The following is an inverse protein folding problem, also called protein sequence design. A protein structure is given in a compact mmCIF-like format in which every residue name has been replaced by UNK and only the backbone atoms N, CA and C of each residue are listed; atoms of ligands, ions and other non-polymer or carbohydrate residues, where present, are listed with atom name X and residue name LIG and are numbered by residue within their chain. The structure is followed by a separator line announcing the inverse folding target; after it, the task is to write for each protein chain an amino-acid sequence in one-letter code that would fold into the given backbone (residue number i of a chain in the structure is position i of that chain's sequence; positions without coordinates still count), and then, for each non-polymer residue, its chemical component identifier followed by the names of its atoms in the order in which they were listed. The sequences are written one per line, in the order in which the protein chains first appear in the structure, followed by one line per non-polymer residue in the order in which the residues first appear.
data_IF_302352179327
#
_entry.id   IF_302352179327
#
_cell.length_a   1.000
_cell.length_b   1.000
_cell.length_c   1.000
_cell.angle_alpha   90.00
_cell.angle_beta   90.00
_cell.angle_gamma   90.00
#
_symmetry.space_group_name_H-M   'P 1'
#
loop_
_entity.id
_entity.type
_entity.pdbx_description
1 polymer ?
#
# COMPACT_ATOMS: atom_id res chain seq x y z
N UNK A 1 47.38 27.17 5.43
CA UNK A 1 46.46 27.17 5.69
C UNK A 1 45.72 27.15 7.22
N UNK A 2 44.70 27.57 7.15
CA UNK A 2 44.08 27.76 8.49
C UNK A 2 43.39 26.55 8.78
N UNK A 3 43.32 26.18 10.06
CA UNK A 3 42.68 24.98 10.52
C UNK A 3 41.50 24.74 11.15
N UNK A 4 40.86 26.17 11.66
CA UNK A 4 39.49 27.01 11.28
C UNK A 4 38.80 26.60 10.50
N UNK A 5 39.64 27.02 9.12
CA UNK A 5 38.53 27.12 7.64
C UNK A 5 38.70 25.39 7.27
N UNK A 6 38.83 24.55 7.59
CA UNK A 6 39.05 23.52 7.27
C UNK A 6 37.74 22.56 8.10
N UNK A 7 37.38 23.63 9.34
CA UNK A 7 36.72 22.93 10.51
C UNK A 7 34.91 22.74 9.79
N UNK A 8 35.23 24.22 9.59
CA UNK A 8 33.95 24.98 8.86
C UNK A 8 33.10 24.29 7.68
N UNK A 9 33.82 23.68 6.72
CA UNK A 9 33.97 23.41 5.59
C UNK A 9 33.41 21.59 5.54
N UNK A 10 33.56 21.19 7.02
CA UNK A 10 33.48 19.89 7.14
C UNK A 10 32.18 19.75 7.89
N UNK A 11 31.82 21.01 8.20
CA UNK A 11 30.65 21.52 9.48
C UNK A 11 29.29 21.77 8.34
N UNK A 12 29.76 22.14 7.45
CA UNK A 12 28.81 22.51 6.11
C UNK A 12 28.64 21.41 5.25
N UNK A 13 29.55 20.33 5.04
CA UNK A 13 29.23 19.21 4.56
C UNK A 13 27.82 18.00 5.42
N UNK A 14 28.57 18.30 6.62
CA UNK A 14 27.66 17.41 7.66
C UNK A 14 26.12 17.80 7.71
N UNK A 15 25.90 19.35 7.24
CA UNK A 15 24.76 20.23 7.53
C UNK A 15 23.71 19.48 6.16
N UNK A 16 24.85 19.51 5.33
CA UNK A 16 24.22 19.29 3.96
C UNK A 16 23.54 17.23 3.82
N UNK A 17 24.36 17.14 4.55
CA UNK A 17 24.00 15.26 4.64
C UNK A 17 22.79 14.88 5.62
N UNK A 18 22.29 16.10 6.25
CA UNK A 18 21.42 16.40 7.29
C UNK A 18 19.72 16.29 6.57
N UNK A 19 20.60 17.41 5.97
CA UNK A 19 19.14 18.24 4.64
C UNK A 19 18.60 17.04 3.98
N UNK A 20 19.60 16.00 3.32
CA UNK A 20 18.99 15.01 2.51
C UNK A 20 18.64 14.24 2.74
N UNK A 21 18.65 13.30 3.95
CA UNK A 21 17.32 12.49 4.38
C UNK A 21 16.22 12.63 4.75
N UNK A 22 15.78 13.65 4.87
CA UNK A 22 14.23 13.87 5.16
C UNK A 22 12.93 14.06 4.14
N UNK A 23 13.43 14.10 3.23
CA UNK A 23 12.65 13.95 2.18
C UNK A 23 11.71 12.58 1.76
N UNK A 24 11.20 12.17 2.70
CA UNK A 24 10.26 10.98 2.54
C UNK A 24 9.17 11.61 1.64
N UNK A 25 9.27 11.40 -0.07
CA UNK A 25 8.51 12.03 -1.05
C UNK A 25 7.04 10.70 -0.52
N UNK A 26 6.10 11.55 0.03
CA UNK A 26 4.98 10.49 0.35
C UNK A 26 3.78 10.80 -1.03
N UNK A 27 3.74 9.66 -1.30
CA UNK A 27 3.38 9.33 -2.21
C UNK A 27 1.99 10.31 -2.69
N UNK A 28 1.97 10.73 -4.22
CA UNK A 28 0.57 11.88 -5.03
C UNK A 28 -0.74 10.92 -4.28
N UNK A 29 -1.70 12.08 -3.86
CA UNK A 29 -2.52 11.62 -3.09
C UNK A 29 -3.86 11.08 -4.63
N UNK A 30 -4.26 9.99 -4.93
CA UNK A 30 -5.49 10.00 -5.58
C UNK A 30 -7.37 10.20 -5.08
N UNK A 31 -7.33 10.81 -6.14
CA UNK A 31 -8.70 11.45 -5.30
C UNK A 31 -10.00 10.47 -5.59
N UNK A 32 -9.96 9.26 -6.47
CA UNK A 32 -10.56 8.34 -6.50
C UNK A 32 -10.32 7.55 -5.46
N UNK A 33 -9.24 6.53 -4.87
CA UNK A 33 -9.19 6.23 -3.62
C UNK A 33 -9.40 6.99 -2.50
N UNK A 34 -9.32 8.31 -2.38
CA UNK A 34 -9.86 9.01 -1.23
C UNK A 34 -10.91 9.29 -1.12
N UNK A 35 -11.88 9.44 -2.37
CA UNK A 35 -13.54 8.84 -2.10
C UNK A 35 -13.80 8.01 -1.95
N UNK A 36 -13.30 6.48 -2.00
CA UNK A 36 -13.47 5.11 -1.65
C UNK A 36 -13.04 5.04 -0.07
N UNK A 37 -12.60 5.83 0.57
CA UNK A 37 -12.06 5.67 2.36
C UNK A 37 -13.67 5.88 2.63
N UNK A 38 -14.84 6.66 2.22
CA UNK A 38 -15.78 7.54 2.95
C UNK A 38 -16.85 6.91 1.79
N UNK A 39 -16.93 6.24 0.81
CA UNK A 39 -18.31 5.88 0.08
C UNK A 39 -18.49 4.64 0.91
N UNK A 40 -19.93 4.57 1.68
CA UNK A 40 -20.44 3.21 1.69
C UNK A 40 -21.19 3.31 1.01
N UNK A 41 -21.61 3.04 -0.33
CA UNK A 41 -22.06 2.58 -1.18
C UNK A 41 -21.39 1.90 -2.44
N UNK A 42 -19.68 1.99 -2.18
CA UNK A 42 -18.87 1.36 -3.11
C UNK A 42 -18.69 0.07 -2.42
N UNK A 43 -19.22 -1.36 -3.26
CA UNK A 43 -18.80 -2.71 -2.55
C UNK A 43 -17.70 -2.99 -2.38
N UNK A 44 -17.24 -3.26 -1.52
CA UNK A 44 -15.85 -3.94 -0.98
C UNK A 44 -15.45 -4.99 -1.54
N UNK A 45 -14.10 -5.40 -1.87
CA UNK A 45 -14.18 -6.99 -2.31
C UNK A 45 -13.07 -7.38 -0.80
N UNK A 46 -13.35 -8.45 -1.40
CA UNK A 46 -12.72 -9.86 -0.58
C UNK A 46 -13.63 -10.38 0.86
N UNK A 47 -13.29 -11.20 1.73
CA UNK A 47 -14.52 -11.50 3.02
C UNK A 47 -13.74 -11.17 4.00
N UNK A 48 -14.28 -10.01 4.80
CA UNK A 48 -14.05 -9.50 6.01
C UNK A 48 -15.02 -10.53 7.15
N UNK A 49 -14.40 -11.07 8.22
CA UNK A 49 -14.77 -12.05 9.18
C UNK A 49 -14.22 -11.46 10.78
N UNK A 50 -15.10 -11.45 11.63
CA UNK A 50 -15.00 -10.82 12.68
C UNK A 50 -14.04 -12.05 13.12
N UNK A 51 -13.10 -12.49 13.94
CA UNK A 51 -12.36 -13.80 14.61
C UNK A 51 -12.91 -13.63 16.17
N UNK A 52 -12.41 -12.55 16.73
CA UNK A 52 -12.94 -12.19 17.96
C UNK A 52 -13.89 -10.96 18.48
N UNK A 53 -14.28 -10.76 19.43
CA UNK A 53 -14.67 -8.97 19.44
C UNK A 53 -14.04 -8.08 19.09
N UNK A 54 -12.51 -7.99 19.59
CA UNK A 54 -11.92 -7.09 18.80
C UNK A 54 -10.23 -7.25 18.35
N UNK A 55 -10.93 -8.61 17.09
CA UNK A 55 -9.88 -8.67 16.04
C UNK A 55 -11.04 -9.42 14.59
N UNK A 56 -10.55 -9.27 13.74
CA UNK A 56 -11.12 -8.92 12.29
C UNK A 56 -10.19 -9.36 11.74
N UNK A 57 -10.85 -10.29 9.87
CA UNK A 57 -9.68 -10.43 9.05
C UNK A 57 -10.45 -10.24 7.80
N UNK A 58 -9.75 -9.49 6.91
CA UNK A 58 -9.93 -9.36 5.48
C UNK A 58 -9.56 -10.05 4.98
N UNK A 59 -10.06 -11.50 3.84
CA UNK A 59 -9.17 -12.42 3.34
C UNK A 59 -9.85 -11.75 1.61
N UNK A 60 -8.90 -12.08 1.01
CA UNK A 60 -8.43 -11.49 -0.69
C UNK A 60 -7.83 -12.47 -1.11
N UNK A 61 -8.99 -12.98 -2.44
CA UNK A 61 -8.44 -14.14 -3.30
C UNK A 61 -8.71 -13.28 -4.96
N UNK A 62 -7.69 -13.24 -5.30
CA UNK A 62 -7.76 -12.66 -6.66
C UNK A 62 -8.37 -13.57 -7.81
N UNK A 63 -7.68 -14.76 -7.23
CA UNK A 63 -7.94 -16.01 -8.45
C UNK A 63 -9.54 -16.60 -8.40
N UNK A 64 -10.30 -15.98 -7.00
CA UNK A 64 -11.56 -16.08 -7.16
C UNK A 64 -12.55 -15.22 -8.09
N UNK A 65 -11.90 -14.21 -8.27
CA UNK A 65 -13.02 -12.93 -8.80
C UNK A 65 -13.04 -12.89 -10.18
N UNK A 66 -14.55 -12.75 -10.84
CA UNK A 66 -15.06 -12.98 -12.20
C UNK A 66 -13.96 -12.14 -12.96
N UNK A 67 -13.43 -11.24 -12.88
CA UNK A 67 -12.47 -10.22 -13.13
C UNK A 67 -11.26 -10.04 -13.42
N UNK A 68 -10.76 -11.59 -12.30
CA UNK A 68 -9.02 -11.85 -11.87
C UNK A 68 -8.02 -11.20 -12.88
N UNK A 69 -7.39 -10.47 -11.93
CA UNK A 69 -5.72 -9.92 -12.77
C UNK A 69 -4.46 -11.02 -12.76
N UNK A 70 -4.74 -12.01 -12.24
CA UNK A 70 -3.65 -13.25 -12.19
C UNK A 70 -3.19 -13.08 -13.24
N UNK A 71 -3.43 -13.47 -14.71
CA UNK A 71 -2.87 -13.37 -16.18
C UNK A 71 -1.92 -12.18 -16.28
N UNK A 72 -2.75 -11.06 -16.23
CA UNK A 72 -2.43 -9.54 -16.06
C UNK A 72 -0.82 -9.50 -15.76
N UNK A 73 -1.16 -9.65 -14.38
CA UNK A 73 -0.10 -9.52 -13.07
C UNK A 73 1.19 -10.52 -13.46
N UNK A 74 1.12 -11.57 -13.90
CA UNK A 74 2.08 -12.42 -14.53
C UNK A 74 2.21 -12.12 -15.71
N UNK A 75 2.02 -11.48 -16.61
CA UNK A 75 2.44 -11.20 -17.96
C UNK A 75 3.04 -9.81 -17.50
N UNK A 76 3.21 -9.13 -16.36
CA UNK A 76 4.38 -7.87 -16.27
C UNK A 76 5.15 -9.15 -15.42
N UNK A 77 5.31 -9.72 -14.78
CA UNK A 77 6.39 -10.30 -14.26
C UNK A 77 6.37 -10.28 -12.67
N UNK A 78 4.83 -10.33 -12.62
CA UNK A 78 4.20 -10.55 -10.96
C UNK A 78 3.53 -12.02 -10.82
N UNK A 79 4.08 -12.50 -9.70
CA UNK A 79 3.12 -13.42 -9.56
C UNK A 79 1.38 -13.79 -9.06
N UNK A 80 1.32 -12.42 -9.39
CA UNK A 80 -0.39 -12.38 -9.27
C UNK A 80 -1.14 -12.69 -7.57
N UNK A 81 -1.10 -13.32 -7.06
CA UNK A 81 -1.39 -13.69 -5.76
C UNK A 81 -1.22 -12.68 -4.17
N UNK A 82 -0.82 -13.66 -3.24
CA UNK A 82 -0.72 -12.34 -1.93
C UNK A 82 0.38 -11.83 -2.32
N UNK A 83 1.52 -12.29 -2.24
CA UNK A 83 2.49 -10.70 -2.42
C UNK A 83 2.60 -9.90 -3.34
N UNK A 84 1.81 -10.27 -4.81
CA UNK A 84 1.56 -8.59 -5.67
C UNK A 84 0.37 -8.27 -4.81
N UNK A 85 -0.63 -8.79 -4.52
CA UNK A 85 -1.45 -8.24 -3.89
C UNK A 85 -1.46 -7.42 -2.56
N UNK A 86 -0.58 -7.92 -2.07
CA UNK A 86 0.25 -6.81 -0.72
C UNK A 86 0.46 -5.54 -1.37
N UNK A 87 1.94 -6.25 -2.06
CA UNK A 87 2.13 -4.29 -2.67
C UNK A 87 0.78 -3.73 -3.21
N UNK A 88 0.35 -4.23 -4.35
CA UNK A 88 -0.86 -3.30 -4.72
C UNK A 88 -1.49 -2.67 -3.56
N UNK A 89 -2.27 -2.97 -2.79
CA UNK A 89 -2.92 -2.40 -1.35
C UNK A 89 -1.97 -2.09 -0.56
N UNK A 90 -0.54 -2.38 -0.46
CA UNK A 90 0.03 -1.10 0.06
C UNK A 90 0.49 0.23 -0.75
N UNK A 91 0.44 0.52 -2.12
CA UNK A 91 0.77 1.11 -2.90
C UNK A 91 -0.93 2.15 -3.12
N UNK A 92 -1.87 1.21 -2.69
CA UNK A 92 -3.13 1.86 -2.87
C UNK A 92 -3.58 2.67 -1.43
N UNK A 93 -3.01 2.46 -0.11
CA UNK A 93 -2.75 3.04 1.16
C UNK A 93 -2.15 3.99 1.09
N UNK A 94 -0.71 3.79 0.81
CA UNK A 94 0.14 5.28 0.80
C UNK A 94 -0.76 6.11 -0.20
N UNK A 95 -1.05 5.99 -1.47
CA UNK A 95 -2.15 6.79 -2.37
C UNK A 95 -3.25 7.36 -1.57
N UNK A 96 -3.87 7.09 -0.72
CA UNK A 96 -5.20 7.56 0.13
C UNK A 96 -4.83 8.41 1.00
N UNK A 97 -5.36 7.31 2.69
CA UNK A 97 -4.80 7.14 3.85
C UNK A 97 -3.63 6.15 4.11
N UNK A 98 -2.02 6.74 4.84
CA UNK A 98 -1.15 6.30 5.23
C UNK A 98 -1.32 5.77 6.57
N UNK A 99 -2.15 5.93 7.35
CA UNK A 99 -2.72 5.89 8.47
C UNK A 99 -2.82 4.69 8.88
N UNK A 100 -3.75 4.10 7.80
CA UNK A 100 -4.68 2.69 7.66
C UNK A 100 -2.93 1.68 7.89
N UNK A 101 -2.03 2.03 7.10
CA UNK A 101 -1.11 0.92 7.49
C UNK A 101 -0.66 0.17 8.88
N UNK A 102 -0.68 1.74 9.53
CA UNK A 102 -0.41 1.14 11.00
C UNK A 102 -1.32 0.68 11.84
N UNK A 103 -2.37 0.06 11.35
CA UNK A 103 -3.57 -0.61 11.90
C UNK A 103 -3.90 -1.63 11.33
N UNK A 104 -3.13 -2.29 10.16
CA UNK A 104 -3.62 -3.24 9.76
C UNK A 104 -1.82 -4.31 10.38
N UNK A 105 -2.23 -5.48 9.48
CA UNK A 105 -0.88 -6.87 9.44
C UNK A 105 -1.17 -7.46 8.35
N UNK A 106 -0.47 -7.55 7.48
CA UNK A 106 -0.61 -8.38 5.89
C UNK A 106 -0.01 -9.78 6.56
N UNK A 107 -0.50 -10.80 5.40
CA UNK A 107 -0.64 -12.02 5.95
C UNK A 107 -0.63 -12.69 4.18
N UNK A 108 0.45 -13.04 3.30
CA UNK A 108 0.41 -13.03 2.49
C UNK A 108 0.41 -14.50 2.08
N UNK A 109 -0.81 -14.96 2.35
CA UNK A 109 -0.92 -16.26 1.44
C UNK A 109 -0.17 -16.84 0.26
N UNK A 110 -0.05 -17.52 -0.03
CA UNK A 110 0.47 -17.95 -2.08
C UNK A 110 -0.31 -17.56 -2.87
N UNK A 111 -1.46 -17.85 -2.87
CA UNK A 111 -2.47 -17.58 -3.53
C UNK A 111 -3.23 -16.16 -3.48
N UNK A 112 -3.17 -15.70 -2.03
CA UNK A 112 -4.33 -14.95 -1.64
C UNK A 112 -3.68 -14.09 -0.29
N UNK A 113 -4.38 -13.29 0.38
CA UNK A 113 -3.96 -12.26 1.08
C UNK A 113 -5.07 -12.53 2.50
N UNK A 114 -4.46 -12.16 3.53
CA UNK A 114 -4.98 -12.29 4.58
C UNK A 114 -4.22 -10.83 5.12
N UNK A 115 -5.41 -10.22 5.69
CA UNK A 115 -5.25 -8.81 6.40
C UNK A 115 -6.01 -8.47 7.51
N UNK A 116 -5.24 -8.25 8.91
CA UNK A 116 -5.69 -8.63 10.09
C UNK A 116 -5.37 -7.23 10.59
N UNK A 117 -6.52 -6.85 11.67
CA UNK A 117 -7.05 -5.67 12.13
C UNK A 117 -8.09 -5.80 13.73
N UNK A 118 -7.49 -4.92 14.94
CA UNK A 118 -8.94 -5.04 15.72
C UNK A 118 -9.71 -3.55 14.96
N UNK A 119 -9.37 -3.09 14.58
CA UNK A 119 -10.05 -1.75 13.76
C UNK A 119 -10.87 -2.29 12.54
N UNK A 120 -12.29 -2.85 12.35
CA UNK A 120 -13.19 -3.23 11.46
C UNK A 120 -12.90 -1.83 10.26
N UNK A 121 -13.00 -1.23 10.55
CA UNK A 121 -13.27 0.11 9.26
C UNK A 121 -11.44 0.92 9.12
N UNK A 122 -10.89 -0.10 9.13
CA UNK A 122 -9.90 0.08 9.00
C UNK A 122 -9.54 -1.00 7.31
N UNK A 123 -10.04 -2.08 7.65
CA UNK A 123 -10.45 -3.33 6.54
C UNK A 123 -11.23 -2.88 5.45
N UNK A 124 -12.65 -2.48 6.53
CA UNK A 124 -13.58 -1.95 5.39
C UNK A 124 -13.04 -0.95 4.47
N UNK A 125 -12.37 -0.17 4.78
CA UNK A 125 -11.43 0.98 3.78
C UNK A 125 -10.77 0.26 3.09
N UNK A 126 -9.74 -0.98 2.94
CA UNK A 126 -8.71 -1.75 2.29
C UNK A 126 -9.89 -2.49 1.37
N UNK A 127 -11.17 -3.02 1.89
CA UNK A 127 -11.97 -3.88 1.37
C UNK A 127 -12.34 -2.75 -0.28
N UNK A 128 -12.47 -1.45 0.20
CA UNK A 128 -13.05 -0.43 -0.56
C UNK A 128 -11.72 -0.25 -1.83
N UNK A 129 -10.97 -0.03 -1.29
CA UNK A 129 -9.71 -0.13 -1.79
C UNK A 129 -9.29 -1.01 -3.05
N UNK A 130 -9.42 -2.20 -2.41
CA UNK A 130 -9.26 -3.12 -3.74
C UNK A 130 -10.03 -3.20 -4.78
N UNK A 131 -11.87 -2.60 -4.53
CA UNK A 131 -12.82 -2.45 -5.18
C UNK A 131 -12.02 -1.16 -6.84
N UNK A 132 -11.68 -0.07 -5.75
CA UNK A 132 -11.15 0.77 -7.10
C UNK A 132 -10.07 0.48 -7.97
N UNK A 133 -9.39 -0.06 -7.38
CA UNK A 133 -7.81 -1.01 -7.92
C UNK A 133 -7.96 -2.22 -8.99
N UNK A 134 -9.19 -2.92 -8.41
CA UNK A 134 -9.75 -3.66 -9.81
C UNK A 134 -10.31 -2.86 -10.28
N UNK A 135 -10.97 -2.02 -11.01
CA UNK A 135 -11.86 -0.98 -11.42
C UNK A 135 -11.40 -0.29 -12.52
N UNK A 136 -9.81 -0.44 -12.35
CA UNK A 136 -9.17 1.17 -12.74
C UNK A 136 -7.38 0.83 -13.01
N UNK A 137 -7.02 0.30 -14.24
CA UNK A 137 -5.34 -0.27 -14.70
C UNK A 137 -5.26 0.80 -14.10
N UNK A 138 -5.50 2.19 -14.47
CA UNK A 138 -4.34 3.69 -14.25
C UNK A 138 -3.64 3.52 -13.06
N UNK A 139 -4.79 3.19 -11.75
CA UNK A 139 -4.99 3.12 -10.23
C UNK A 139 -3.74 1.53 -10.13
N UNK A 140 -4.15 0.39 -10.61
CA UNK A 140 -3.19 -0.72 -10.39
C UNK A 140 -2.09 -0.39 -10.52
N UNK A 141 -1.34 0.55 -11.81
CA UNK A 141 -0.19 0.44 -11.89
C UNK A 141 0.46 1.20 -11.50
N UNK A 142 -0.39 2.47 -10.81
CA UNK A 142 0.53 3.51 -9.90
C UNK A 142 0.61 3.15 -8.69
N UNK A 143 -0.23 2.38 -7.93
CA UNK A 143 -0.21 1.18 -6.80
C UNK A 143 1.07 0.29 -6.78
N UNK A 144 1.30 -0.53 -7.83
CA UNK A 144 2.46 -0.98 -8.00
C UNK A 144 3.82 -0.21 -8.18
N UNK A 145 3.94 1.08 -8.86
CA UNK A 145 4.95 2.11 -8.60
C UNK A 145 5.21 2.18 -7.71
N UNK A 146 4.02 2.54 -6.52
CA UNK A 146 4.35 3.35 -5.17
C UNK A 146 5.08 1.98 -4.63
N UNK A 147 4.30 1.06 -4.75
CA UNK A 147 5.39 0.17 -3.93
C UNK A 147 6.31 -0.58 -4.16
N UNK A 148 6.57 -0.50 -5.39
CA UNK A 148 8.14 -0.88 -6.18
C UNK A 148 9.02 0.09 -5.46
N UNK A 149 8.84 1.40 -5.51
CA UNK A 149 9.40 2.90 -4.75
C UNK A 149 9.84 2.35 -3.29
N UNK A 150 8.87 2.19 -2.57
CA UNK A 150 8.93 1.69 -1.16
C UNK A 150 9.53 0.18 -0.80
N UNK A 151 10.13 -0.68 -1.92
CA UNK A 151 10.23 -2.13 -1.74
C UNK A 151 9.31 -2.87 -0.88
N UNK A 152 7.75 -3.13 -1.53
CA UNK A 152 7.24 -3.85 -0.92
C UNK A 152 6.34 -4.33 -1.98
N UNK A 153 6.99 -4.28 -3.67
CA UNK A 153 6.42 -5.02 -4.37
C UNK A 153 7.03 -6.07 -4.37
N UNK A 154 6.85 -7.39 -4.58
CA UNK A 154 7.97 -8.62 -4.93
C UNK A 154 8.58 -8.60 -5.90
#
# INVERSE_FOLDING_TARGET
MNFKSQMKFLYLILLLFLLSCNASSQAPKNKKLLSALSDHNLKGRGNLVAITPNEFRLDYYDIHEEDSHLEYLNAKGYQGGGPSWLGIIYGAIQMSDPTIESKIRFDDEAEGLAIWSSDKESLEKVSRLISVVKSDESILLKAIEVAGQAGQME
#
